data_IF_883216295826
#
_entry.id   IF_883216295826
#
_cell.length_a   1.000
_cell.length_b   1.000
_cell.length_c   1.000
_cell.angle_alpha   90.00
_cell.angle_beta   90.00
_cell.angle_gamma   90.00
#
_symmetry.space_group_name_H-M   'P 1'
#
loop_
_entity.id
_entity.type
_entity.pdbx_description
1 polymer ?
#
# COMPACT_ATOMS: atom_id res chain seq x y z
N UNK A 1 -7.42 -14.11 -13.32
CA UNK A 1 -6.87 -13.38 -12.04
C UNK A 1 -8.74 -13.68 -11.33
N UNK A 2 -8.76 -14.21 -9.94
CA UNK A 2 -9.82 -13.42 -9.39
C UNK A 2 -10.31 -12.49 -9.34
N UNK A 3 -11.60 -12.21 -9.32
CA UNK A 3 -12.47 -10.73 -9.46
C UNK A 3 -12.97 -11.18 -8.23
N UNK A 4 -12.88 -10.02 -6.92
CA UNK A 4 -13.36 -10.16 -5.64
C UNK A 4 -13.64 -8.79 -5.13
N UNK A 5 -14.52 -8.32 -4.25
CA UNK A 5 -14.36 -6.81 -3.79
C UNK A 5 -13.00 -6.60 -3.03
N UNK A 6 -12.58 -5.66 -3.26
CA UNK A 6 -11.10 -5.61 -3.01
C UNK A 6 -11.81 -4.28 -1.79
N UNK A 7 -10.94 -4.19 -0.88
CA UNK A 7 -11.18 -2.84 0.16
C UNK A 7 -10.74 -1.15 -0.29
N UNK A 8 -9.76 -1.78 -0.81
CA UNK A 8 -9.10 -0.22 -1.46
C UNK A 8 -8.12 0.42 -0.74
N UNK A 9 -8.50 0.44 0.43
CA UNK A 9 -7.48 1.89 1.22
C UNK A 9 -8.06 1.15 2.60
N UNK A 10 -6.70 -0.50 2.29
CA UNK A 10 -6.33 -1.37 3.45
C UNK A 10 -4.98 -1.30 4.16
N UNK A 11 -4.69 -0.33 5.22
CA UNK A 11 -4.15 0.28 6.39
C UNK A 11 -4.56 -0.06 7.78
N UNK A 12 -3.63 -0.10 8.46
CA UNK A 12 -3.85 -0.54 10.14
C UNK A 12 -4.79 1.05 10.43
N UNK A 13 -5.04 1.77 9.96
CA UNK A 13 -5.41 3.19 10.71
C UNK A 13 -6.72 3.39 10.23
N UNK A 14 -7.33 2.37 9.42
CA UNK A 14 -8.23 2.02 9.05
C UNK A 14 -9.24 0.30 9.33
N UNK A 15 -8.82 0.14 10.93
CA UNK A 15 -8.97 -1.01 11.60
C UNK A 15 -9.50 -0.43 12.72
N UNK A 16 -10.24 -0.94 12.95
CA UNK A 16 -11.24 -0.77 14.57
C UNK A 16 -10.83 -2.59 15.35
N UNK A 17 -9.75 -2.49 15.57
CA UNK A 17 -9.28 -3.63 17.01
C UNK A 17 -10.67 -3.87 18.27
N UNK A 18 -11.14 -5.06 18.67
CA UNK A 18 -11.73 -5.19 20.25
C UNK A 18 -11.03 -4.59 21.28
N UNK A 19 -11.28 -4.67 22.06
CA UNK A 19 -11.08 -3.98 23.86
C UNK A 19 -9.68 -4.38 24.14
N UNK A 20 -9.84 -5.94 23.75
CA UNK A 20 -8.28 -7.02 23.96
C UNK A 20 -7.20 -7.18 23.23
N UNK A 21 -7.70 -6.57 21.99
CA UNK A 21 -6.93 -6.60 20.75
C UNK A 21 -6.59 -7.55 19.85
N UNK A 22 -7.42 -8.82 20.60
CA UNK A 22 -7.60 -10.17 19.73
C UNK A 22 -8.06 -10.23 18.61
N UNK A 23 -9.03 -9.51 17.80
CA UNK A 23 -10.06 -9.35 17.06
C UNK A 23 -10.32 -8.32 16.56
N UNK A 24 -10.14 -8.13 14.87
CA UNK A 24 -10.72 -6.55 14.39
C UNK A 24 -12.28 -6.63 14.57
N UNK A 25 -12.88 -5.71 15.19
CA UNK A 25 -14.11 -5.30 15.51
C UNK A 25 -15.00 -4.98 14.37
N UNK A 26 -13.67 -4.13 13.56
CA UNK A 26 -14.74 -3.18 12.44
C UNK A 26 -13.37 -3.17 11.17
N UNK A 27 -13.77 -3.22 9.82
CA UNK A 27 -13.19 -2.52 9.07
C UNK A 27 -13.58 -0.85 8.45
N UNK A 28 -13.38 -0.22 8.68
CA UNK A 28 -13.30 0.95 8.02
C UNK A 28 -12.99 1.98 6.56
N UNK A 29 -13.69 2.92 5.69
CA UNK A 29 -13.21 3.83 4.86
C UNK A 29 -13.40 2.63 3.49
N UNK A 30 -14.30 2.74 2.94
CA UNK A 30 -14.84 1.89 1.94
C UNK A 30 -15.03 2.58 0.66
N UNK A 31 -14.49 3.89 0.68
CA UNK A 31 -14.54 4.44 -0.43
C UNK A 31 -13.80 4.03 -1.78
N UNK A 32 -12.97 3.76 -1.51
CA UNK A 32 -11.83 3.56 -2.62
C UNK A 32 -12.22 1.78 -2.73
N UNK A 33 -13.25 1.42 -2.56
CA UNK A 33 -13.36 -0.23 -2.78
C UNK A 33 -14.18 -0.70 -4.18
N UNK A 34 -13.28 -1.97 -4.92
CA UNK A 34 -13.82 -2.16 -6.16
C UNK A 34 -13.64 -3.69 -6.48
N UNK A 35 -14.34 -3.94 -7.56
CA UNK A 35 -14.62 -5.46 -7.75
C UNK A 35 -12.78 -5.26 -8.70
N UNK A 36 -12.01 -6.54 -8.11
CA UNK A 36 -10.82 -6.35 -8.72
C UNK A 36 -9.73 -7.89 -8.27
N UNK A 37 -8.50 -7.59 -8.42
CA UNK A 37 -7.38 -8.91 -8.27
C UNK A 37 -7.50 -8.27 -6.38
N UNK A 38 -7.82 -9.60 -5.47
CA UNK A 38 -7.35 -9.21 -4.34
C UNK A 38 -5.64 -8.94 -3.72
N UNK A 39 -4.90 -8.93 -4.80
CA UNK A 39 -3.60 -8.97 -4.00
C UNK A 39 -2.80 -7.81 -4.10
N UNK A 40 -4.19 -6.71 -4.96
CA UNK A 40 -4.01 -4.90 -5.08
C UNK A 40 -4.03 -4.60 -3.50
N UNK A 41 -5.02 -5.75 -2.69
CA UNK A 41 -5.12 -4.93 -1.19
C UNK A 41 -4.40 -5.13 -0.02
N UNK A 42 -3.45 -6.80 -0.59
CA UNK A 42 -2.08 -6.91 0.15
C UNK A 42 -0.80 -5.67 -0.06
N UNK A 43 -0.97 -5.61 -1.68
CA UNK A 43 0.17 -4.57 -2.07
C UNK A 43 0.17 -3.63 -1.12
N UNK A 44 -0.74 -2.57 -1.52
CA UNK A 44 -1.84 -1.34 -0.75
C UNK A 44 -1.01 -1.80 0.88
N UNK A 45 -1.73 -2.71 1.34
CA UNK A 45 -1.38 -2.63 3.05
C UNK A 45 -0.04 -2.18 3.34
N UNK A 46 1.07 -2.82 2.32
CA UNK A 46 2.34 -3.14 2.76
C UNK A 46 3.07 -1.69 1.80
N UNK A 47 2.97 -1.19 1.03
CA UNK A 47 3.09 -0.26 0.61
C UNK A 47 3.05 1.29 1.18
N UNK A 48 1.74 1.42 2.04
CA UNK A 48 1.14 2.08 2.90
C UNK A 48 2.01 2.33 3.95
N UNK A 49 2.16 1.17 4.86
CA UNK A 49 3.21 0.71 5.83
C UNK A 49 4.77 1.12 5.63
N UNK A 50 5.23 1.17 3.96
CA UNK A 50 6.46 1.63 3.88
C UNK A 50 6.84 3.21 3.49
N UNK A 51 5.87 3.75 2.94
CA UNK A 51 5.27 4.92 2.58
C UNK A 51 5.31 5.92 3.85
N UNK A 52 4.63 5.34 5.04
CA UNK A 52 4.46 5.85 6.43
C UNK A 52 5.78 6.07 7.21
N UNK A 53 6.73 4.77 7.24
CA UNK A 53 7.79 4.41 7.49
C UNK A 53 9.09 4.98 6.80
N UNK A 54 9.35 4.42 5.78
CA UNK A 54 10.53 4.64 4.97
C UNK A 54 10.91 6.12 4.04
N UNK A 55 9.21 6.28 3.64
CA UNK A 55 8.96 7.70 2.98
C UNK A 55 9.13 9.19 3.85
N UNK A 56 8.90 8.65 5.28
CA UNK A 56 9.13 10.01 6.37
C UNK A 56 9.86 9.70 7.04
N UNK A 57 11.07 8.93 6.88
CA UNK A 57 11.90 8.90 7.55
C UNK A 57 12.15 8.28 8.97
N UNK A 58 11.01 7.56 9.48
CA UNK A 58 10.62 6.73 10.70
C UNK A 58 10.94 5.03 10.51
N UNK A 59 10.91 4.57 11.53
CA UNK A 59 10.69 3.13 12.04
C UNK A 59 9.88 3.05 11.51
N UNK A 60 9.49 1.42 11.19
CA UNK A 60 8.24 0.89 11.45
C UNK A 60 7.35 0.86 13.01
N UNK A 61 6.32 0.28 12.71
CA UNK A 61 5.77 0.04 13.94
C UNK A 61 6.28 -1.33 14.46
N UNK A 62 6.95 -1.08 15.80
CA UNK A 62 7.72 -2.88 16.38
C UNK A 62 6.31 -3.71 16.71
N UNK A 63 6.62 -4.95 15.91
CA UNK A 63 6.33 -6.10 16.06
C UNK A 63 5.32 -6.58 14.77
N UNK A 64 5.16 -5.83 13.75
CA UNK A 64 4.94 -6.04 12.40
C UNK A 64 5.86 -7.12 11.73
N UNK A 65 5.14 -8.21 11.03
CA UNK A 65 5.85 -8.88 10.41
C UNK A 65 6.46 -8.20 9.16
N UNK A 66 7.32 -8.74 8.31
CA UNK A 66 8.24 -8.52 7.20
C UNK A 66 7.09 -8.50 6.40
N UNK A 67 7.28 -7.52 4.93
CA UNK A 67 6.56 -7.02 3.93
C UNK A 67 6.41 -9.19 3.34
N UNK A 68 7.31 -9.51 3.04
CA UNK A 68 7.37 -11.06 2.23
C UNK A 68 6.65 -11.87 3.49
N UNK A 69 6.74 -11.87 4.77
CA UNK A 69 5.90 -12.30 5.99
C UNK A 69 4.27 -12.28 5.84
N UNK A 70 3.94 -11.08 5.61
CA UNK A 70 2.71 -10.64 5.72
C UNK A 70 2.13 -10.88 4.36
N UNK A 71 2.77 -11.15 2.99
CA UNK A 71 1.99 -11.80 1.97
C UNK A 71 1.93 -13.29 1.59
N UNK A 72 3.25 -14.02 3.05
CA UNK A 72 2.91 -15.27 3.17
C UNK A 72 1.81 -15.45 3.75
N UNK A 73 1.49 -15.00 5.00
CA UNK A 73 0.07 -14.80 5.76
C UNK A 73 -0.68 -14.63 5.31
N UNK A 74 -1.38 -14.02 4.14
CA UNK A 74 -2.27 -13.25 3.41
C UNK A 74 -2.52 -14.39 2.61
N UNK A 75 -1.47 -15.13 1.94
CA UNK A 75 -1.48 -16.05 1.01
C UNK A 75 -2.36 -17.66 1.93
N UNK A 76 -1.66 -17.96 2.97
CA UNK A 76 -2.54 -18.62 3.94
C UNK A 76 -3.50 -18.71 3.96
N UNK A 77 -3.67 -17.36 4.79
CA UNK A 77 -5.27 -17.15 5.08
C UNK A 77 -6.27 -17.22 3.78
N UNK A 78 -5.93 -16.29 2.95
CA UNK A 78 -7.08 -16.05 1.79
C UNK A 78 -7.42 -17.46 1.17
N UNK A 79 -6.29 -18.08 0.48
CA UNK A 79 -6.20 -18.95 -0.14
C UNK A 79 -6.14 -19.01 -1.48
N UNK A 80 -5.68 -17.27 -1.92
CA UNK A 80 -5.22 -16.48 -3.39
C UNK A 80 -3.42 -16.47 -2.97
N UNK A 81 -3.38 -16.85 -4.30
CA UNK A 81 -2.04 -16.60 -4.58
C UNK A 81 -1.24 -15.11 -5.35
N UNK A 82 -0.22 -14.72 -4.39
CA UNK A 82 0.28 -13.06 -4.58
C UNK A 82 1.44 -13.05 -6.03
N UNK A 83 0.99 -14.00 -7.17
CA UNK A 83 1.67 -14.28 -8.62
C UNK A 83 2.13 -12.41 -8.57
N UNK A 84 1.26 -11.64 -8.92
CA UNK A 84 1.73 -10.37 -9.82
C UNK A 84 1.66 -9.65 -8.52
N UNK A 85 2.24 -9.73 -7.62
CA UNK A 85 2.36 -8.99 -5.98
C UNK A 85 3.25 -7.70 -6.59
N UNK A 86 4.44 -7.72 -7.34
CA UNK A 86 5.24 -6.99 -7.80
C UNK A 86 4.96 -5.58 -8.30
N UNK A 87 3.96 -6.39 -9.45
CA UNK A 87 2.50 -5.18 -10.24
C UNK A 87 2.13 -4.05 -9.34
N UNK A 88 1.29 -4.95 -8.33
CA UNK A 88 -0.01 -4.32 -7.55
C UNK A 88 0.95 -3.06 -6.72
N UNK A 89 2.72 -3.31 -6.05
CA UNK A 89 3.16 -2.81 -5.31
C UNK A 89 3.45 -1.36 -6.02
N UNK A 90 3.71 -1.51 -7.72
CA UNK A 90 4.33 -0.49 -8.49
C UNK A 90 2.87 0.47 -8.62
N UNK A 91 1.67 -0.65 -8.86
CA UNK A 91 0.57 0.39 -9.31
C UNK A 91 -0.16 0.95 -7.70
N UNK A 92 0.24 0.15 -6.38
CA UNK A 92 0.18 1.31 -5.55
C UNK A 92 0.46 2.35 -4.97
N UNK A 93 2.15 2.30 -5.52
CA UNK A 93 3.16 3.61 -5.56
C UNK A 93 2.33 4.63 -6.55
N UNK A 94 2.09 4.29 -7.45
CA UNK A 94 1.15 5.14 -8.75
C UNK A 94 0.01 5.78 -8.35
N UNK A 95 -0.82 5.10 -7.79
CA UNK A 95 -2.00 5.55 -7.58
C UNK A 95 -1.44 6.37 -6.26
N UNK A 96 -1.17 5.63 -4.86
CA UNK A 96 -0.31 7.07 -3.89
C UNK A 96 0.34 8.33 -4.33
N UNK A 97 0.80 8.11 -5.12
CA UNK A 97 0.83 9.18 -6.16
C UNK A 97 0.41 10.24 -6.73
N UNK A 98 -0.39 10.12 -7.13
CA UNK A 98 -1.73 10.67 -7.73
C UNK A 98 -2.89 11.25 -6.71
N UNK A 99 -2.77 10.52 -5.47
CA UNK A 99 -3.47 11.10 -4.51
C UNK A 99 -2.68 12.44 -3.95
N UNK A 100 -1.45 12.02 -3.51
CA UNK A 100 -0.89 13.05 -3.16
C UNK A 100 -0.26 14.23 -3.96
N UNK A 101 -0.21 14.10 -5.17
CA UNK A 101 -0.23 15.16 -6.38
C UNK A 101 -1.10 16.04 -6.42
N UNK A 102 -2.99 15.28 -6.27
CA UNK A 102 -3.65 15.92 -6.23
C UNK A 102 -3.82 16.88 -5.12
N UNK A 103 -3.82 16.50 -4.11
CA UNK A 103 -3.65 16.82 -2.53
C UNK A 103 -2.93 18.38 -2.82
N UNK A 104 -1.37 18.08 -2.99
CA UNK A 104 -0.83 18.97 -2.84
C UNK A 104 -0.82 20.11 -4.15
N UNK A 105 -1.64 20.05 -5.38
CA UNK A 105 -2.13 21.07 -6.46
C UNK A 105 -3.43 21.27 -5.69
N UNK A 106 -3.68 21.23 -5.05
CA UNK A 106 -5.28 21.62 -3.74
C UNK A 106 -4.80 22.89 -3.07
N UNK A 107 -3.22 22.27 -2.54
CA UNK A 107 -3.09 23.20 -1.51
C UNK A 107 -2.03 24.31 -2.20
N UNK A 108 -1.14 25.07 -1.00
CA UNK A 108 -0.14 26.14 -1.51
C UNK A 108 1.73 25.30 -1.47
N UNK A 109 1.67 23.74 -1.85
CA UNK A 109 2.24 22.53 -2.39
C UNK A 109 2.19 22.40 -3.59
N UNK A 110 1.70 23.35 -5.00
CA UNK A 110 1.50 22.78 -6.51
C UNK A 110 3.59 22.89 -6.26
N UNK A 111 4.29 23.17 -6.23
CA UNK A 111 5.47 23.57 -6.69
C UNK A 111 6.50 21.87 -6.39
N UNK A 112 5.55 21.12 -4.93
CA UNK A 112 6.74 20.24 -4.90
C UNK A 112 6.02 18.70 -5.42
N UNK A 113 5.26 18.67 -6.02
CA UNK A 113 4.24 17.63 -6.96
C UNK A 113 5.18 16.68 -7.37
N UNK A 114 6.53 17.25 -8.08
CA UNK A 114 7.03 16.49 -8.77
C UNK A 114 8.30 15.80 -8.00
N UNK A 115 8.76 16.36 -6.87
CA UNK A 115 9.43 15.92 -5.94
C UNK A 115 8.96 15.31 -4.39
N UNK A 116 8.03 14.78 -4.64
CA UNK A 116 7.25 14.19 -3.56
C UNK A 116 7.44 12.76 -2.94
N UNK A 117 7.53 12.12 -2.06
CA UNK A 117 8.42 11.04 -1.56
C UNK A 117 7.53 9.66 -2.20
N UNK A 118 6.05 10.10 -2.34
CA UNK A 118 5.38 8.89 -3.33
C UNK A 118 5.97 9.01 -4.28
N UNK A 119 6.47 9.61 -5.08
CA UNK A 119 7.16 9.97 -6.48
C UNK A 119 8.92 8.86 -6.12
N UNK A 120 9.19 9.19 -5.54
CA UNK A 120 10.69 8.59 -4.85
C UNK A 120 10.42 6.94 -5.03
N UNK A 121 9.38 6.70 -3.99
CA UNK A 121 8.75 5.31 -3.67
C UNK A 121 8.37 4.90 -5.35
N UNK A 122 7.30 5.14 -6.11
CA UNK A 122 7.38 4.63 -7.50
C UNK A 122 8.68 4.37 -8.20
N UNK A 123 9.52 4.99 -8.34
CA UNK A 123 10.83 5.38 -8.72
C UNK A 123 11.56 3.59 -8.35
N UNK A 124 11.72 4.20 -7.35
CA UNK A 124 12.64 2.68 -6.11
C UNK A 124 11.65 1.14 -6.70
N UNK A 125 10.59 1.30 -6.61
CA UNK A 125 9.77 0.00 -6.72
C UNK A 125 9.93 -0.30 -8.35
N UNK A 126 9.98 0.75 -9.08
CA UNK A 126 10.35 0.62 -10.62
C UNK A 126 11.62 -0.06 -10.86
N UNK A 127 12.90 0.93 -10.25
CA UNK A 127 13.80 -0.23 -10.26
C UNK A 127 14.02 -1.73 -9.85
N UNK A 128 13.48 -1.60 -8.90
CA UNK A 128 13.38 -3.05 -8.01
C UNK A 128 12.71 -4.47 -9.02
N UNK A 129 11.85 -3.79 -9.75
CA UNK A 129 11.13 -5.03 -10.51
C UNK A 129 11.60 -4.64 -12.37
N UNK A 130 12.60 -3.80 -12.01
CA UNK A 130 13.79 -3.82 -13.59
C UNK A 130 12.96 -2.97 -14.75
N UNK A 131 12.22 -2.30 -14.41
CA UNK A 131 11.16 -1.31 -15.17
C UNK A 131 12.15 -0.04 -15.74
N UNK A 132 13.12 0.05 -14.79
CA UNK A 132 14.12 1.55 -14.90
C UNK A 132 15.62 0.42 -14.77
N UNK A 133 16.37 0.82 -15.43
CA UNK A 133 18.06 0.95 -15.36
C UNK A 133 18.33 1.57 -14.35
N UNK A 134 18.92 0.70 -13.41
CA UNK A 134 20.01 2.04 -12.08
C UNK A 134 21.14 2.87 -12.98
N UNK A 135 20.35 3.86 -13.19
CA UNK A 135 21.30 5.14 -13.48
C UNK A 135 22.54 5.41 -12.57
#
# INVERSE_FOLDING_TARGET
EPTVLCWGDSRIGNIIFSENLENVAAVLDWEMAVMGNPVQDIAWFNFIDSAFAEGLGAPRLPGLPSYEDTVAQWQQASGHSARDYDYYVVFAAMRYGLILSRIMLATDQADQVQENFASLLLEKHLQRVGALSSM
#
